data_IF_355355837843
#
_entry.id   IF_355355837843
#
_cell.length_a   1.000
_cell.length_b   1.000
_cell.length_c   1.000
_cell.angle_alpha   90.00
_cell.angle_beta   90.00
_cell.angle_gamma   90.00
#
_symmetry.space_group_name_H-M   'P 1'
#
loop_
_entity.id
_entity.type
_entity.pdbx_description
1 polymer ?
#
# COMPACT_ATOMS: atom_id res chain seq x y z
N UNK A 1 -12.79 -8.08 3.81
CA UNK A 1 -12.21 -7.20 2.83
C UNK A 1 -11.04 -7.30 2.77
N UNK A 2 -9.92 -7.41 2.40
CA UNK A 2 -8.43 -6.99 2.69
C UNK A 2 -8.07 -5.73 3.02
N UNK A 3 -7.80 -5.12 3.56
CA UNK A 3 -7.12 -3.77 3.77
C UNK A 3 -6.13 -3.72 3.97
N UNK A 4 -5.28 -2.61 2.83
CA UNK A 4 -3.37 -2.44 2.75
C UNK A 4 -3.24 -1.45 2.93
N UNK A 5 -2.46 -0.71 3.73
CA UNK A 5 -1.79 0.80 4.35
C UNK A 5 -1.02 0.84 3.21
N UNK A 6 -0.69 1.65 2.65
CA UNK A 6 0.95 1.97 1.94
C UNK A 6 1.14 3.28 2.97
N UNK A 7 2.45 3.19 3.85
CA UNK A 7 2.62 3.93 4.28
C UNK A 7 4.14 4.63 3.89
N UNK A 8 4.11 5.58 2.85
CA UNK A 8 5.06 6.32 2.24
C UNK A 8 5.58 7.39 2.25
N UNK A 9 6.91 7.84 2.22
CA UNK A 9 7.49 9.28 2.18
C UNK A 9 7.29 10.25 1.47
N UNK A 10 6.88 11.63 1.53
CA UNK A 10 6.53 12.54 0.90
C UNK A 10 7.61 12.41 0.02
N UNK A 11 7.44 12.32 -1.74
CA UNK A 11 8.44 12.77 -2.29
C UNK A 11 7.91 12.96 -3.87
N UNK A 12 8.69 14.09 -4.59
CA UNK A 12 7.85 14.80 -5.96
C UNK A 12 7.70 13.74 -6.90
N UNK A 13 8.41 12.37 -7.08
CA UNK A 13 7.85 11.08 -7.74
C UNK A 13 6.71 10.25 -7.44
N UNK A 14 6.13 11.27 -6.32
CA UNK A 14 4.65 9.85 -5.69
C UNK A 14 3.37 10.71 -6.00
N UNK A 15 3.10 10.72 -7.32
CA UNK A 15 2.29 11.48 -8.13
C UNK A 15 0.80 10.53 -8.46
N UNK A 16 -0.55 11.17 -7.89
CA UNK A 16 -1.44 10.42 -8.42
C UNK A 16 -1.82 9.48 -9.22
N UNK A 17 -0.41 9.63 -10.27
CA UNK A 17 -1.30 8.54 -11.08
C UNK A 17 0.43 7.22 -10.87
N UNK A 18 1.30 7.27 -10.42
CA UNK A 18 2.12 7.00 -9.41
C UNK A 18 1.54 5.57 -8.36
N UNK A 19 0.66 6.39 -7.46
CA UNK A 19 -0.22 5.86 -6.30
C UNK A 19 -1.48 4.84 -7.48
N UNK A 20 -1.84 5.25 -8.58
CA UNK A 20 -2.45 4.27 -8.78
C UNK A 20 -1.74 3.34 -9.52
N UNK A 21 -0.94 3.20 -10.27
CA UNK A 21 -0.35 2.40 -10.44
C UNK A 21 0.20 0.80 -9.59
N UNK A 22 0.74 1.85 -8.10
CA UNK A 22 1.15 0.86 -7.20
C UNK A 22 0.01 -0.12 -6.40
N UNK A 23 -1.45 0.85 -6.54
CA UNK A 23 -3.10 0.34 -5.87
C UNK A 23 -2.86 -0.79 -7.22
N UNK A 24 -3.08 -0.64 -7.96
CA UNK A 24 -3.56 -1.40 -8.76
C UNK A 24 -2.31 -3.04 -9.11
N UNK A 25 -1.27 -2.93 -8.77
CA UNK A 25 -0.46 -4.13 -8.57
C UNK A 25 -0.34 -4.46 -7.16
N UNK A 26 -0.84 -3.76 -6.32
CA UNK A 26 -1.29 -4.05 -4.79
C UNK A 26 -2.32 -4.95 -5.14
N UNK A 27 -3.77 -4.83 -5.57
CA UNK A 27 -4.96 -5.54 -6.09
C UNK A 27 -4.35 -6.45 -6.61
N UNK A 28 -3.61 -6.53 -7.43
CA UNK A 28 -3.05 -7.51 -8.45
C UNK A 28 -2.95 -8.77 -7.74
N UNK A 29 -1.82 -8.42 -7.44
CA UNK A 29 -0.70 -9.29 -5.91
C UNK A 29 -2.17 -10.35 -5.75
N UNK A 30 -2.94 -9.65 -4.76
CA UNK A 30 -3.70 -9.89 -3.86
C UNK A 30 -4.57 -11.16 -4.23
N UNK A 31 -5.46 -10.57 -5.16
CA UNK A 31 -6.09 -11.25 -6.10
C UNK A 31 -5.40 -12.45 -6.82
N UNK A 32 -4.52 -12.63 -6.96
CA UNK A 32 -3.51 -13.56 -7.80
C UNK A 32 -3.30 -14.96 -6.54
N UNK A 33 -3.22 -14.56 -5.47
CA UNK A 33 -3.28 -15.50 -4.12
C UNK A 33 -4.65 -16.75 -4.23
N UNK A 34 -4.61 -17.63 -4.95
CA UNK A 34 -5.72 -18.43 -5.57
C UNK A 34 -6.39 -19.10 -3.91
N UNK A 35 -5.04 -19.38 -2.89
CA UNK A 35 -5.88 -20.14 -2.02
C UNK A 35 -6.34 -18.65 -0.77
N UNK A 36 -6.30 -17.89 -0.84
CA UNK A 36 -6.92 -16.92 -0.35
C UNK A 36 -8.20 -16.13 -0.24
N UNK A 37 -8.82 -16.58 -1.85
CA UNK A 37 -10.06 -16.49 -1.67
C UNK A 37 -10.35 -15.07 -2.10
N UNK A 38 -9.40 -14.05 -2.80
CA UNK A 38 -9.97 -12.49 -2.51
C UNK A 38 -9.90 -12.05 -3.87
N UNK A 39 -11.07 -11.76 -3.79
CA UNK A 39 -11.69 -10.83 -5.12
C UNK A 39 -11.24 -9.42 -5.10
N UNK A 40 -10.46 -9.17 -6.26
CA UNK A 40 -10.14 -7.96 -6.27
C UNK A 40 -11.15 -6.39 -6.17
N UNK A 41 -12.25 -6.79 -6.78
CA UNK A 41 -13.17 -5.43 -6.27
C UNK A 41 -13.43 -5.28 -4.45
N UNK A 42 -12.70 -5.96 -3.71
CA UNK A 42 -12.64 -6.62 -2.40
C UNK A 42 -11.77 -6.19 -1.74
N UNK A 43 -10.66 -5.41 -2.46
CA UNK A 43 -9.89 -4.55 -1.65
C UNK A 43 -9.69 -3.28 -1.71
N UNK A 44 -9.20 -2.76 -0.84
CA UNK A 44 -9.07 -1.57 -0.01
C UNK A 44 -7.58 -1.06 -0.26
N UNK A 45 -7.49 -0.46 -0.89
CA UNK A 45 -5.82 0.11 -0.82
C UNK A 45 -5.51 1.80 -0.34
N UNK A 46 -4.87 1.77 1.11
CA UNK A 46 -5.04 3.60 1.39
C UNK A 46 -3.35 3.88 1.44
N UNK A 47 -3.14 5.26 1.38
CA UNK A 47 -1.76 5.61 0.96
C UNK A 47 -1.58 6.87 2.11
N UNK A 48 -0.52 6.91 3.45
CA UNK A 48 -0.64 7.59 4.54
C UNK A 48 0.75 8.08 4.12
N UNK A 49 0.73 9.46 4.00
CA UNK A 49 1.61 10.26 3.72
C UNK A 49 2.81 10.25 4.77
N UNK A 50 3.93 10.49 5.06
CA UNK A 50 4.71 10.35 5.82
C UNK A 50 6.01 11.35 5.71
N UNK A 51 6.14 12.53 6.85
CA UNK A 51 7.17 13.40 6.43
C UNK A 51 8.30 12.88 6.62
N UNK A 52 9.60 13.21 5.98
CA UNK A 52 10.84 12.87 6.51
C UNK A 52 11.66 13.37 7.76
N UNK A 53 11.20 12.70 8.70
CA UNK A 53 11.85 13.46 9.82
C UNK A 53 11.02 13.33 11.28
N UNK A 54 9.38 12.38 10.46
CA UNK A 54 8.38 12.84 12.01
C UNK A 54 8.75 10.70 12.51
N UNK A 55 9.16 10.95 13.86
CA UNK A 55 9.54 9.71 14.84
C UNK A 55 8.13 8.60 14.40
N UNK A 56 8.08 7.40 14.12
CA UNK A 56 7.30 6.52 13.87
C UNK A 56 7.35 5.96 15.33
N UNK A 57 6.66 6.33 16.59
CA UNK A 57 6.25 5.10 17.59
C UNK A 57 5.81 4.22 16.92
N UNK A 58 6.63 2.75 16.48
CA UNK A 58 6.11 1.93 15.75
C UNK A 58 7.37 0.79 15.10
N UNK A 59 7.72 -0.14 16.15
CA UNK A 59 8.62 -1.49 15.80
C UNK A 59 8.37 -2.13 14.46
N UNK A 60 9.66 -1.46 13.73
CA UNK A 60 9.85 -1.57 12.44
C UNK A 60 11.11 -3.05 12.31
N UNK A 61 10.52 -4.60 12.34
CA UNK A 61 11.75 -5.06 11.97
C UNK A 61 12.17 -4.96 10.40
N UNK A 62 13.08 -5.03 9.89
CA UNK A 62 13.56 -4.80 8.31
C UNK A 62 14.02 -6.06 7.95
N UNK A 63 14.03 -7.02 7.38
CA UNK A 63 14.54 -8.50 7.24
C UNK A 63 15.72 -8.00 5.76
#
# INVERSE_FOLDING_TARGET
MPNVTVNWLAKPCRTPEVKRRVADAIIAAMAGVKGAEIAADRVTVEFTIIDEGQPKEGYKVQK
#
